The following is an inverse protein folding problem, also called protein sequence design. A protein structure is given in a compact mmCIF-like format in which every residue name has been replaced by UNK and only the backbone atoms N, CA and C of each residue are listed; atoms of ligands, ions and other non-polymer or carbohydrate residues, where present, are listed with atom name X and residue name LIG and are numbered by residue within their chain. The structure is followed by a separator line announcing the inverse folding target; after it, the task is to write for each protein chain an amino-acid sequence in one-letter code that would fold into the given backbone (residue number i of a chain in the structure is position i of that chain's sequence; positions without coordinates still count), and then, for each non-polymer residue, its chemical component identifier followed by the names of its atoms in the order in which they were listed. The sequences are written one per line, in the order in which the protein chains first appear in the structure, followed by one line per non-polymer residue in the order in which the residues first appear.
data_IF_074872851964
#
_entry.id   IF_074872851964
#
_cell.length_a   1.000
_cell.length_b   1.000
_cell.length_c   1.000
_cell.angle_alpha   90.00
_cell.angle_beta   90.00
_cell.angle_gamma   90.00
#
_symmetry.space_group_name_H-M   'P 1'
#
loop_
_entity.id
_entity.type
_entity.pdbx_description
1 polymer ?
#
# COMPACT_ATOMS: atom_id res chain seq x y z
N UNK A 1 -9.09 16.68 13.05
CA UNK A 1 -9.13 15.61 12.41
C UNK A 1 -8.30 15.04 13.32
N UNK A 2 -8.35 14.36 14.31
CA UNK A 2 -6.90 13.65 14.53
C UNK A 2 -6.79 12.19 14.33
N UNK A 3 -5.75 11.59 14.38
CA UNK A 3 -5.08 11.28 13.53
C UNK A 3 -6.03 9.13 13.95
N UNK A 4 -6.75 9.02 14.79
CA UNK A 4 -7.52 8.79 15.66
C UNK A 4 -8.76 8.64 15.04
N UNK A 5 -9.35 9.40 14.65
CA UNK A 5 -10.52 9.42 13.70
C UNK A 5 -10.09 9.12 12.05
N UNK A 6 -9.48 9.39 12.03
CA UNK A 6 -9.07 8.87 10.57
C UNK A 6 -8.69 7.66 10.09
N UNK A 7 -7.77 6.87 11.32
CA UNK A 7 -7.52 5.46 11.26
C UNK A 7 -8.74 4.84 12.16
N UNK A 8 -9.61 4.41 12.35
CA UNK A 8 -10.33 3.79 13.57
C UNK A 8 -9.64 2.27 13.59
N UNK A 9 -8.83 1.88 14.98
CA UNK A 9 -8.19 0.85 15.21
C UNK A 9 -9.06 0.25 16.73
N UNK A 10 -9.95 -0.77 16.96
CA UNK A 10 -9.95 -1.25 18.31
C UNK A 10 -8.71 -1.97 18.97
N UNK A 11 -8.39 -2.07 20.21
CA UNK A 11 -7.54 -2.33 20.87
C UNK A 11 -7.92 -4.10 20.76
N UNK A 12 -8.66 -4.39 20.76
CA UNK A 12 -9.17 -5.73 20.77
C UNK A 12 -9.02 -6.53 19.31
N UNK A 13 -9.28 -5.60 17.90
CA UNK A 13 -8.64 -5.97 16.71
C UNK A 13 -6.89 -5.92 16.69
N UNK A 14 -6.66 -5.04 17.34
CA UNK A 14 -4.93 -5.15 17.24
C UNK A 14 -4.27 -6.17 18.05
N UNK A 15 -4.48 -6.37 19.64
CA UNK A 15 -4.48 -7.75 20.03
C UNK A 15 -4.61 -9.13 19.07
N UNK A 16 -6.10 -9.38 18.53
CA UNK A 16 -6.46 -10.51 17.30
C UNK A 16 -5.33 -10.20 16.51
N UNK A 17 -4.76 -9.47 15.85
CA UNK A 17 -3.79 -8.62 14.70
C UNK A 17 -2.15 -9.67 15.49
N UNK A 18 -2.21 -9.29 16.88
CA UNK A 18 -0.97 -9.51 17.42
C UNK A 18 -0.38 -11.42 17.36
N UNK A 19 -1.56 -11.78 18.04
CA UNK A 19 -2.25 -12.99 18.28
C UNK A 19 -1.78 -13.89 16.83
N UNK A 20 -2.79 -14.06 15.55
CA UNK A 20 -2.02 -14.16 14.38
C UNK A 20 -1.08 -14.21 13.82
N UNK A 21 -0.32 -12.75 14.40
CA UNK A 21 1.18 -13.10 13.62
C UNK A 21 1.99 -13.51 14.57
N UNK A 22 2.04 -13.88 16.23
CA UNK A 22 2.92 -14.75 16.80
C UNK A 22 2.20 -16.37 16.25
N UNK A 23 1.21 -16.87 16.04
CA UNK A 23 0.89 -17.84 15.61
C UNK A 23 1.51 -18.10 14.59
N UNK A 24 1.83 -17.02 13.41
CA UNK A 24 2.49 -17.09 12.03
C UNK A 24 3.36 -17.48 12.39
N UNK A 25 4.61 -16.66 13.29
CA UNK A 25 6.32 -16.27 13.33
C UNK A 25 6.28 -18.13 14.26
N UNK A 26 5.28 -18.70 14.91
CA UNK A 26 5.26 -19.87 15.37
C UNK A 26 5.57 -21.12 14.76
N UNK A 27 4.28 -21.73 14.15
CA UNK A 27 4.18 -22.09 13.01
C UNK A 27 5.15 -22.62 11.50
N UNK A 28 5.44 -21.27 11.54
CA UNK A 28 6.40 -21.05 10.59
C UNK A 28 7.38 -20.99 10.48
N UNK A 29 7.86 -20.83 11.72
CA UNK A 29 9.51 -20.26 12.50
C UNK A 29 10.14 -19.75 11.73
N UNK A 30 9.29 -18.57 11.58
CA UNK A 30 10.18 -17.36 10.47
C UNK A 30 9.77 -16.24 11.77
N UNK A 31 10.62 -15.41 11.51
CA UNK A 31 10.54 -13.42 12.14
C UNK A 31 9.55 -12.38 11.39
N UNK A 32 8.46 -12.41 11.65
CA UNK A 32 7.71 -10.88 11.22
C UNK A 32 9.06 -9.41 12.08
N UNK A 33 9.37 -8.72 10.80
CA UNK A 33 10.03 -7.69 10.97
C UNK A 33 9.72 -6.80 10.84
N UNK A 34 8.28 -6.44 10.44
CA UNK A 34 7.31 -5.21 9.94
C UNK A 34 5.37 -5.91 9.62
N UNK A 35 4.94 -5.25 10.43
CA UNK A 35 3.42 -5.80 9.81
C UNK A 35 2.29 -4.41 10.31
N UNK A 36 2.12 -3.83 9.24
CA UNK A 36 0.82 -2.51 9.13
C UNK A 36 -0.58 -3.04 8.43
N UNK A 37 -0.90 -1.95 9.00
CA UNK A 37 -2.65 -1.83 8.13
C UNK A 37 -1.97 -1.65 6.54
N UNK A 38 -3.51 -2.21 5.78
CA UNK A 38 -3.19 -1.94 4.23
C UNK A 38 -4.44 -1.43 3.55
N UNK A 39 -4.66 -0.81 2.57
CA UNK A 39 -6.15 -0.76 2.13
C UNK A 39 -6.76 0.20 2.55
N UNK A 40 -8.34 0.21 2.49
CA UNK A 40 -8.90 1.49 2.70
C UNK A 40 -8.98 2.00 4.43
N UNK A 41 -8.52 1.15 5.15
CA UNK A 41 -8.47 2.04 6.50
C UNK A 41 -7.26 2.41 6.60
N UNK A 42 -6.01 2.08 6.17
CA UNK A 42 -4.72 2.81 6.17
C UNK A 42 -4.67 4.11 5.48
N UNK A 43 -5.40 3.81 4.18
CA UNK A 43 -5.97 4.47 3.23
C UNK A 43 -6.35 5.96 3.91
N UNK A 44 -7.67 5.73 4.91
CA UNK A 44 -8.49 6.48 5.26
C UNK A 44 -9.69 6.99 5.15
N UNK A 45 -10.46 6.25 4.23
CA UNK A 45 -11.61 5.70 3.73
C UNK A 45 -12.55 4.91 3.99
N UNK A 46 -12.08 4.02 4.52
CA UNK A 46 -13.02 2.77 5.33
C UNK A 46 -13.98 2.80 5.91
N UNK A 47 -14.83 2.24 5.59
CA UNK A 47 -16.35 2.00 5.84
C UNK A 47 -16.61 0.75 7.32
N UNK A 48 -17.69 1.02 7.95
CA UNK A 48 -18.19 0.19 8.77
C UNK A 48 -17.58 -1.27 9.00
N UNK A 49 -18.14 -1.80 7.50
CA UNK A 49 -17.75 -3.29 6.82
C UNK A 49 -16.75 -3.33 5.75
N UNK A 50 -15.70 -2.09 6.53
CA UNK A 50 -13.99 -2.61 5.34
C UNK A 50 -13.44 -4.17 6.34
N UNK A 51 -12.90 -4.51 5.63
CA UNK A 51 -12.05 -5.81 6.10
C UNK A 51 -10.83 -5.10 6.59
N UNK A 52 -9.72 -5.85 7.04
CA UNK A 52 -8.36 -5.53 8.13
C UNK A 52 -7.82 -6.41 6.87
N UNK A 53 -6.78 -5.63 6.24
CA UNK A 53 -6.06 -6.34 5.22
C UNK A 53 -4.70 -5.71 5.96
N UNK A 54 -4.12 -7.04 6.58
CA UNK A 54 -3.12 -7.22 7.56
C UNK A 54 -1.72 -7.07 6.44
N UNK A 55 -0.69 -6.51 6.28
CA UNK A 55 0.49 -6.95 5.38
C UNK A 55 1.79 -6.93 6.30
N UNK A 56 2.39 -7.65 5.99
CA UNK A 56 3.40 -7.85 6.58
C UNK A 56 5.11 -8.46 5.96
N UNK A 57 6.43 -7.98 6.79
CA UNK A 57 7.64 -8.46 6.11
C UNK A 57 7.96 -9.54 7.07
N UNK A 58 8.41 -11.08 6.57
CA UNK A 58 8.75 -11.51 7.01
C UNK A 58 10.22 -11.80 6.74
N UNK A 59 11.42 -12.62 7.95
CA UNK A 59 12.30 -13.28 7.20
C UNK A 59 12.74 -15.18 7.66
N UNK A 60 13.04 -15.21 6.65
CA UNK A 60 13.03 -17.30 6.99
C UNK A 60 14.66 -17.15 7.35
N UNK A 61 14.45 -18.66 8.06
CA UNK A 61 16.00 -19.31 8.46
C UNK A 61 17.06 -19.80 7.58
N UNK A 62 18.08 -19.49 7.45
CA UNK A 62 18.95 -19.93 7.07
C UNK A 62 19.12 -21.18 5.84
N UNK A 63 18.55 -22.50 6.39
CA UNK A 63 18.35 -23.39 5.78
C UNK A 63 17.14 -23.04 4.81
N UNK A 64 16.43 -22.34 4.43
CA UNK A 64 15.20 -21.77 3.74
C UNK A 64 15.90 -21.19 2.31
N UNK A 65 17.57 -20.52 2.05
CA UNK A 65 18.06 -20.22 1.20
C UNK A 65 18.58 -21.44 0.75
N UNK A 66 19.17 -22.51 1.54
CA UNK A 66 20.23 -23.64 0.80
C UNK A 66 19.36 -24.36 0.19
N UNK A 67 18.45 -24.45 -0.94
CA UNK A 67 17.25 -25.37 -1.19
C UNK A 67 17.67 -25.27 -2.70
N UNK A 68 17.12 -26.69 -3.36
CA UNK A 68 17.38 -26.85 -4.71
C UNK A 68 15.99 -26.20 -5.37
N UNK A 69 15.15 -26.71 -5.20
CA UNK A 69 14.11 -25.51 -5.58
C UNK A 69 13.90 -24.17 -5.05
N UNK A 70 13.64 -23.10 -5.68
CA UNK A 70 13.27 -22.04 -4.81
C UNK A 70 11.97 -22.15 -4.03
N UNK A 71 12.15 -21.59 -2.69
CA UNK A 71 11.01 -21.73 -2.00
C UNK A 71 9.94 -20.86 -2.01
N UNK A 72 8.70 -20.91 -1.51
CA UNK A 72 7.77 -19.67 -1.82
C UNK A 72 7.90 -18.90 -1.19
N UNK A 73 7.64 -18.01 -1.28
CA UNK A 73 8.34 -16.42 -0.46
C UNK A 73 7.19 -15.37 0.09
N UNK A 74 6.04 -16.20 -0.02
CA UNK A 74 4.49 -15.38 0.45
C UNK A 74 3.93 -16.59 1.26
N UNK A 75 3.79 -15.75 2.42
CA UNK A 75 2.48 -16.50 3.68
C UNK A 75 0.71 -15.60 3.58
N UNK A 76 0.10 -16.30 2.71
CA UNK A 76 -1.25 -15.97 3.11
C UNK A 76 -2.23 -17.29 3.87
N UNK A 77 -3.03 -16.10 4.78
CA UNK A 77 -4.00 -16.67 5.74
C UNK A 77 -4.81 -15.94 6.12
N UNK A 78 -6.11 -16.10 5.02
CA UNK A 78 -7.18 -15.36 5.32
C UNK A 78 -7.98 -16.17 6.63
N UNK A 79 -8.20 -15.22 7.81
CA UNK A 79 -8.04 -15.73 8.73
C UNK A 79 -9.74 -15.99 9.18
N UNK A 80 -10.89 -15.32 8.48
CA UNK A 80 -12.05 -15.32 8.25
C UNK A 80 -12.35 -13.97 7.53
N UNK A 81 -13.64 -13.91 7.38
CA UNK A 81 -14.02 -12.76 6.18
C UNK A 81 -13.76 -11.58 6.46
N UNK A 82 -13.33 -10.84 7.82
CA UNK A 82 -12.74 -9.90 8.64
C UNK A 82 -11.48 -9.60 8.19
N UNK A 83 -10.95 -10.80 8.42
CA UNK A 83 -9.43 -10.47 8.58
C UNK A 83 -8.34 -10.56 7.72
N UNK A 84 -7.86 -9.94 6.92
CA UNK A 84 -7.04 -10.78 5.85
C UNK A 84 -5.60 -10.83 6.41
N UNK A 85 -4.70 -11.72 6.36
CA UNK A 85 -3.44 -11.88 6.61
C UNK A 85 -2.38 -12.23 5.68
N UNK A 86 -1.73 -11.73 5.06
CA UNK A 86 -0.70 -11.81 4.21
C UNK A 86 0.74 -11.21 4.06
N UNK A 87 1.74 -11.40 4.17
CA UNK A 87 3.25 -11.57 4.24
C UNK A 87 4.27 -11.42 3.27
N UNK A 88 4.97 -11.14 2.81
CA UNK A 88 6.42 -11.20 2.10
C UNK A 88 7.62 -11.86 2.49
N UNK A 89 8.10 -12.48 1.84
CA UNK A 89 9.83 -13.11 2.64
C UNK A 89 10.72 -11.47 2.76
N UNK A 90 12.10 -11.44 3.47
CA UNK A 90 12.57 -10.30 2.75
C UNK A 90 13.51 -10.19 1.53
N UNK A 91 13.42 -11.08 0.96
CA UNK A 91 14.03 -11.21 -0.58
C UNK A 91 13.48 -10.60 -1.61
N UNK A 92 12.31 -11.30 -1.01
CA UNK A 92 10.93 -10.84 -2.20
C UNK A 92 10.61 -9.19 -2.12
N UNK A 93 10.51 -8.54 -1.19
CA UNK A 93 10.34 -7.47 -0.41
C UNK A 93 11.52 -6.52 -0.66
N UNK A 94 12.70 -6.93 -0.90
CA UNK A 94 13.94 -6.37 -1.37
C UNK A 94 13.71 -6.29 -2.90
N UNK A 95 13.63 -7.22 -3.15
CA UNK A 95 12.96 -7.47 -4.72
C UNK A 95 12.08 -6.09 -5.47
N UNK A 96 11.05 -6.47 -4.90
CA UNK A 96 9.87 -5.25 -5.19
C UNK A 96 10.55 -3.70 -4.71
N UNK A 97 11.28 -3.51 -3.59
CA UNK A 97 11.90 -2.01 -3.46
C UNK A 97 12.52 -2.01 -3.96
N UNK A 98 13.32 -3.03 -4.61
CA UNK A 98 14.60 -2.53 -5.71
C UNK A 98 13.82 -1.84 -7.02
N UNK A 99 12.41 -2.40 -7.19
CA UNK A 99 11.76 -1.87 -8.77
C UNK A 99 10.32 -0.59 -8.33
N UNK A 100 10.95 0.38 -6.68
CA UNK A 100 9.84 1.15 -6.79
C UNK A 100 8.16 0.39 -6.44
N UNK A 101 7.82 -0.82 -6.07
CA UNK A 101 7.04 -1.13 -6.07
C UNK A 101 5.89 -0.44 -5.44
N UNK A 102 5.17 0.03 -5.75
CA UNK A 102 3.83 0.73 -4.86
C UNK A 102 3.14 0.03 -3.82
N UNK A 103 3.02 -0.96 -4.15
CA UNK A 103 2.30 -1.66 -3.01
C UNK A 103 3.17 -1.77 -1.52
N UNK A 104 4.43 -2.04 -2.14
CA UNK A 104 5.55 -2.35 -0.67
C UNK A 104 5.75 -0.87 0.24
N UNK A 105 5.99 0.19 -0.89
CA UNK A 105 5.92 1.37 -0.79
C UNK A 105 4.67 2.36 0.62
N UNK A 106 3.91 1.99 0.23
CA UNK A 106 2.39 1.60 0.70
C UNK A 106 1.98 1.29 1.88
N UNK A 107 2.95 0.13 2.34
CA UNK A 107 2.65 -0.29 3.59
C UNK A 107 3.87 0.06 4.65
N UNK A 108 5.11 0.14 3.61
CA UNK A 108 6.40 1.19 4.52
C UNK A 108 5.78 2.48 5.14
N UNK A 109 4.89 3.15 4.59
CA UNK A 109 4.28 4.23 4.53
C UNK A 109 2.97 4.45 5.68
N UNK A 110 2.28 3.12 6.16
CA UNK A 110 1.09 3.07 6.74
C UNK A 110 1.31 3.75 8.15
N UNK A 111 0.35 4.49 7.66
CA UNK A 111 -0.37 5.32 9.27
C UNK A 111 -0.76 4.41 10.89
N UNK A 112 -0.94 2.74 10.37
CA UNK A 112 -1.39 2.02 11.27
C UNK A 112 -0.40 0.86 11.50
N UNK A 113 1.00 0.78 12.27
CA UNK A 113 1.58 -0.33 12.79
C UNK A 113 1.08 -0.80 13.40
N UNK A 114 1.19 -2.59 13.06
CA UNK A 114 0.78 -3.69 14.30
C UNK A 114 1.72 -3.97 15.36
N UNK A 115 3.23 -4.14 14.24
CA UNK A 115 4.35 -4.61 14.71
C UNK A 115 5.11 -4.38 14.00
N UNK A 116 6.32 -3.38 14.59
CA UNK A 116 7.67 -3.62 14.27
C UNK A 116 9.28 -4.13 14.88
N UNK A 117 9.97 -4.69 14.19
CA UNK A 117 11.51 -4.48 15.15
C UNK A 117 12.03 -3.19 14.36
N UNK A 118 12.43 -2.33 15.62
CA UNK A 118 12.80 -1.22 15.44
C UNK A 118 13.78 -0.70 14.16
N UNK A 119 15.00 -1.26 14.35
CA UNK A 119 16.36 -1.53 13.51
C UNK A 119 16.02 -2.28 11.98
N UNK A 120 15.41 -3.44 12.20
CA UNK A 120 14.82 -3.81 10.80
C UNK A 120 13.96 -2.82 10.18
N UNK A 121 12.91 -2.57 10.33
CA UNK A 121 11.84 -1.11 10.01
C UNK A 121 12.44 -0.17 9.38
N UNK A 122 13.76 0.52 10.48
CA UNK A 122 14.46 1.41 9.98
C UNK A 122 15.14 1.92 9.03
N UNK A 123 15.99 0.47 9.13
CA UNK A 123 17.04 -0.07 8.30
C UNK A 123 16.11 -0.26 6.63
N UNK A 124 15.05 -0.73 6.58
CA UNK A 124 14.15 -1.03 5.43
C UNK A 124 13.53 0.26 4.68
N UNK A 125 13.08 1.43 5.66
CA UNK A 125 12.61 2.51 4.70
C UNK A 125 13.46 3.42 4.85
N UNK A 126 14.48 3.51 4.71
CA UNK A 126 15.99 4.05 4.42
C UNK A 126 16.39 3.49 3.24
N UNK A 127 16.51 2.07 3.01
CA UNK A 127 16.63 1.69 1.70
C UNK A 127 16.05 1.76 0.91
N UNK A 128 14.32 2.20 0.87
CA UNK A 128 13.49 2.21 0.25
C UNK A 128 13.04 3.76 -0.52
N UNK A 129 14.01 4.50 0.43
CA UNK A 129 14.13 6.39 -0.13
C UNK A 129 15.46 6.01 -1.10
N UNK A 130 16.61 4.97 -0.82
CA UNK A 130 17.64 5.44 -1.62
C UNK A 130 17.31 4.56 -3.03
N UNK A 131 16.19 3.69 -3.09
CA UNK A 131 16.53 2.84 -4.05
C UNK A 131 14.79 3.31 -4.87
N UNK A 132 14.51 4.47 -3.89
CA UNK A 132 13.07 4.75 -4.68
C UNK A 132 13.01 5.44 -6.28
N UNK A 133 13.15 5.21 -7.45
CA UNK A 133 12.50 5.65 -8.30
C UNK A 133 11.53 6.34 -9.15
N UNK A 134 11.65 7.51 -9.04
CA UNK A 134 10.65 8.06 -9.56
C UNK A 134 9.85 8.00 -10.90
N UNK A 135 10.41 7.89 -12.22
CA UNK A 135 9.75 7.40 -13.32
C UNK A 135 9.44 5.65 -13.12
N UNK A 136 9.80 5.18 -12.45
CA UNK A 136 9.35 3.40 -12.79
C UNK A 136 7.98 3.29 -11.51
N UNK A 137 7.75 4.22 -10.30
CA UNK A 137 7.69 3.96 -9.29
C UNK A 137 5.75 4.71 -10.09
N UNK A 138 5.81 5.90 -11.12
CA UNK A 138 4.65 6.87 -11.53
C UNK A 138 4.16 5.85 -12.64
N UNK A 139 5.38 5.23 -13.48
CA UNK A 139 4.94 4.11 -14.34
C UNK A 139 3.92 3.20 -13.91
N UNK A 140 4.23 3.00 -13.00
CA UNK A 140 3.51 1.32 -11.62
C UNK A 140 2.31 2.03 -11.46
N UNK A 141 1.86 3.15 -10.38
CA UNK A 141 1.00 3.90 -10.38
C UNK A 141 -0.24 4.03 -11.10
N UNK A 142 0.11 4.64 -12.78
CA UNK A 142 -0.29 5.27 -13.85
C UNK A 142 -1.30 3.34 -14.46
N UNK A 143 -0.35 2.55 -14.70
CA UNK A 143 -0.69 1.39 -14.87
C UNK A 143 -1.97 0.87 -13.70
N UNK A 144 -1.38 0.66 -12.63
CA UNK A 144 -2.48 0.19 -12.16
C UNK A 144 -3.87 1.15 -12.41
N UNK A 145 -3.79 2.85 -12.09
CA UNK A 145 -5.11 3.53 -12.68
C UNK A 145 -5.52 3.17 -13.77
N UNK A 146 -4.93 3.25 -15.10
CA UNK A 146 -5.54 2.29 -16.42
C UNK A 146 -6.52 1.13 -16.25
N UNK A 147 -5.74 0.16 -15.45
CA UNK A 147 -6.48 -1.14 -15.49
C UNK A 147 -7.83 -1.06 -14.44
N UNK A 148 -7.58 -0.58 -13.45
CA UNK A 148 -8.68 -0.38 -13.17
C UNK A 148 -10.27 0.86 -13.82
N UNK A 149 -9.56 2.04 -13.97
CA UNK A 149 -10.27 2.53 -14.94
C UNK A 149 -10.72 1.96 -16.34
N UNK A 150 -10.52 1.00 -16.85
CA UNK A 150 -11.10 0.05 -17.76
C UNK A 150 -11.76 -0.69 -17.41
N UNK A 151 -11.66 -1.22 -16.46
CA UNK A 151 -11.79 -2.65 -15.79
C UNK A 151 -13.26 -2.61 -14.90
N UNK A 152 -13.48 -1.29 -14.27
CA UNK A 152 -14.69 -1.25 -13.37
C UNK A 152 -15.53 0.19 -13.70
N UNK A 153 -15.03 1.37 -14.53
CA UNK A 153 -15.48 2.56 -14.25
C UNK A 153 -15.69 3.32 -15.85
N UNK A 154 -16.47 1.94 -16.80
CA UNK A 154 -16.87 1.99 -17.96
C UNK A 154 -18.36 2.22 -17.97
N UNK A 155 -19.56 1.18 -16.59
CA UNK A 155 -20.71 1.22 -16.71
C UNK A 155 -21.46 2.56 -16.35
N UNK A 156 -22.82 3.03 -16.57
CA UNK A 156 -23.53 3.68 -16.22
C UNK A 156 -23.95 3.78 -14.69
N UNK A 157 -23.56 2.64 -14.09
CA UNK A 157 -23.78 2.84 -12.60
C UNK A 157 -22.09 2.14 -12.57
N UNK A 158 -21.29 2.44 -11.27
CA UNK A 158 -20.14 2.26 -10.90
C UNK A 158 -20.14 2.33 -9.34
N UNK A 159 -19.32 0.59 -8.84
CA UNK A 159 -19.16 1.25 -7.80
C UNK A 159 -18.43 1.77 -6.69
N UNK A 160 -18.67 2.83 -5.80
CA UNK A 160 -17.77 3.51 -5.10
C UNK A 160 -16.36 3.34 -5.08
N UNK A 161 -16.42 2.26 -4.57
CA UNK A 161 -15.16 1.51 -4.06
C UNK A 161 -13.68 1.86 -5.24
N UNK A 162 -14.07 1.79 -6.45
CA UNK A 162 -13.49 1.97 -7.80
C UNK A 162 -13.07 3.35 -8.29
N UNK A 163 -14.07 3.89 -7.23
CA UNK A 163 -13.37 5.73 -7.91
C UNK A 163 -12.04 5.74 -6.90
N UNK A 164 -12.00 5.20 -5.76
CA UNK A 164 -11.13 5.51 -4.62
C UNK A 164 -9.63 4.53 -4.95
N UNK A 165 -9.68 3.20 -5.95
CA UNK A 165 -8.64 2.59 -6.83
C UNK A 165 -8.44 2.75 -7.99
N UNK A 166 -9.00 4.43 -8.27
CA UNK A 166 -8.33 5.54 -9.23
C UNK A 166 -7.75 6.53 -9.08
N UNK A 167 -8.88 7.05 -8.28
CA UNK A 167 -8.28 8.48 -7.80
C UNK A 167 -6.73 8.12 -7.35
N UNK A 168 -6.79 7.39 -6.30
CA UNK A 168 -5.58 7.74 -5.27
C UNK A 168 -4.39 6.99 -6.01
N UNK A 169 -4.15 5.95 -6.80
CA UNK A 169 -3.13 5.97 -7.89
C UNK A 169 -2.48 6.95 -8.65
N UNK A 170 -4.00 7.96 -9.39
CA UNK A 170 -4.01 9.64 -10.08
C UNK A 170 -3.50 10.17 -9.59
N UNK A 171 -3.68 10.43 -7.88
CA UNK A 171 -3.10 11.89 -7.29
C UNK A 171 -1.74 11.27 -6.96
N UNK A 172 -1.31 9.88 -6.55
CA UNK A 172 -0.02 9.84 -6.28
C UNK A 172 0.88 9.86 -7.78
N UNK A 173 0.65 9.57 -8.89
CA UNK A 173 1.33 10.27 -10.08
C UNK A 173 1.18 11.46 -10.00
N UNK A 174 0.64 12.53 -9.81
CA UNK A 174 0.74 13.71 -9.74
C UNK A 174 1.43 14.27 -8.61
N UNK A 175 1.42 13.37 -7.28
CA UNK A 175 2.24 13.75 -6.33
C UNK A 175 3.66 13.94 -7.16
N UNK A 176 4.24 12.63 -7.43
CA UNK A 176 5.74 12.53 -8.15
C UNK A 176 6.06 13.50 -9.12
N UNK A 177 4.89 13.67 -10.27
CA UNK A 177 4.86 15.09 -11.15
C UNK A 177 5.35 16.01 -10.60
N UNK A 178 5.19 16.44 -9.36
CA UNK A 178 5.14 17.75 -8.89
C UNK A 178 6.38 17.47 -8.40
N UNK A 179 7.26 16.73 -8.21
CA UNK A 179 8.60 16.50 -7.42
C UNK A 179 8.88 16.25 -6.38
N UNK A 180 7.46 15.98 -5.11
CA UNK A 180 6.99 15.74 -3.92
C UNK A 180 7.79 14.83 -3.20
N UNK A 181 8.64 13.32 -4.34
CA UNK A 181 9.34 12.52 -3.58
C UNK A 181 8.31 11.22 -3.80
N UNK A 182 8.15 9.99 -2.53
CA UNK A 182 7.54 9.43 -2.45
C UNK A 182 6.09 9.69 -2.03
N UNK A 183 5.23 9.08 -2.73
CA UNK A 183 3.78 9.32 -2.06
C UNK A 183 3.66 9.06 -1.01
N UNK A 184 2.71 9.87 -0.33
CA UNK A 184 2.02 9.07 1.23
C UNK A 184 1.19 8.41 0.83
N UNK A 185 0.78 7.24 1.81
CA UNK A 185 -0.16 6.34 2.20
C UNK A 185 -1.69 6.52 2.03
N UNK A 186 -1.72 8.14 2.55
CA UNK A 186 -3.30 7.98 2.93
C UNK A 186 -3.81 9.06 1.72
N UNK A 187 -5.27 9.13 1.95
CA UNK A 187 -6.18 9.38 0.85
C UNK A 187 -5.92 11.22 1.02
N UNK A 188 -5.71 11.79 2.24
CA UNK A 188 -6.46 12.93 2.02
C UNK A 188 -4.79 13.41 2.24
N UNK A 189 -3.80 13.24 2.19
CA UNK A 189 -2.56 13.70 2.08
C UNK A 189 -2.41 13.55 0.57
N UNK A 190 -2.57 12.70 -0.33
CA UNK A 190 -2.69 13.14 -2.28
C UNK A 190 -3.64 13.81 -1.89
N UNK A 191 -4.90 13.75 -2.09
CA UNK A 191 -5.28 15.30 -2.27
C UNK A 191 -5.06 16.47 -1.70
N UNK A 192 -4.06 16.76 -0.80
CA UNK A 192 -3.76 18.11 -0.92
C UNK A 192 -2.90 18.75 -2.02
N UNK A 193 -3.08 18.21 -3.55
CA UNK A 193 -2.10 18.36 -4.68
C UNK A 193 -3.42 18.67 -5.55
N UNK A 194 -4.65 19.30 -5.34
CA UNK A 194 -5.80 19.48 -5.66
C UNK A 194 -6.17 20.24 -5.68
N UNK A 195 -6.21 21.69 -6.47
CA UNK A 195 -6.77 22.83 -6.05
C UNK A 195 -8.25 23.12 -6.37
N UNK A 196 -8.50 22.16 -7.07
CA UNK A 196 -9.91 22.27 -7.75
C UNK A 196 -11.36 22.01 -6.89
N UNK A 197 -11.86 22.83 -6.63
CA UNK A 197 -13.35 23.44 -5.74
C UNK A 197 -14.56 22.31 -5.55
N UNK A 198 -14.39 22.18 -6.90
CA UNK A 198 -15.66 21.69 -7.32
C UNK A 198 -15.57 19.83 -7.45
N UNK A 199 -14.19 19.65 -7.88
CA UNK A 199 -13.77 18.64 -7.65
C UNK A 199 -13.53 17.97 -6.21
N UNK A 200 -13.00 18.94 -5.09
CA UNK A 200 -12.93 17.95 -3.86
C UNK A 200 -14.05 17.87 -3.49
N UNK A 201 -15.27 18.71 -3.90
CA UNK A 201 -16.17 18.78 -2.76
C UNK A 201 -17.05 17.30 -3.78
N UNK A 202 -16.91 17.12 -4.72
CA UNK A 202 -17.54 15.38 -5.77
C UNK A 202 -16.76 14.32 -4.69
N UNK A 203 -15.47 14.63 -4.19
CA UNK A 203 -14.91 13.51 -3.63
C UNK A 203 -15.55 13.56 -2.63
N UNK A 204 -15.47 14.45 -1.83
CA UNK A 204 -16.09 15.36 -0.05
C UNK A 204 -17.58 14.21 0.02
N UNK A 205 -18.39 14.36 -1.31
CA UNK A 205 -19.39 13.77 -1.33
C UNK A 205 -19.58 12.12 -1.64
N UNK A 206 -18.28 11.71 -2.29
CA UNK A 206 -18.50 10.00 -2.84
C UNK A 206 -17.83 9.50 -1.48
N UNK A 207 -16.84 10.28 -0.26
CA UNK A 207 -16.35 9.99 0.63
C UNK A 207 -17.57 9.34 1.34
N UNK A 208 -18.11 10.28 1.89
CA UNK A 208 -19.75 10.75 2.56
C UNK A 208 -20.58 9.50 2.44
N UNK A 209 -20.61 8.92 0.79
CA UNK A 209 -21.32 7.93 0.51
C UNK A 209 -20.93 6.53 0.69
N UNK A 210 -19.41 6.27 0.22
CA UNK A 210 -19.08 5.41 0.15
C UNK A 210 -18.88 5.22 2.20
N UNK A 211 -18.71 5.77 3.30
CA UNK A 211 -18.86 5.46 4.34
C UNK A 211 -19.79 5.05 4.55
N UNK A 212 -21.38 5.29 4.15
CA UNK A 212 -22.70 5.26 4.86
C UNK A 212 -23.30 4.26 4.10
N UNK A 213 -22.80 3.59 2.82
CA UNK A 213 -23.53 2.90 2.26
C UNK A 213 -22.43 1.89 1.73
N UNK A 214 -21.37 1.41 2.60
CA UNK A 214 -20.37 0.01 2.72
C UNK A 214 -19.88 -0.07 1.38
N UNK A 215 -19.04 -1.15 1.72
CA UNK A 215 -17.62 -1.68 0.22
C UNK A 215 -18.58 -1.94 -1.10
N UNK A 216 -19.86 -2.04 -0.78
CA UNK A 216 -20.56 -3.06 -2.14
C UNK A 216 -21.35 -1.94 -2.78
N UNK A 217 -21.60 -0.67 -2.29
CA UNK A 217 -22.39 0.07 -2.78
C UNK A 217 -21.93 0.92 -4.30
N UNK A 218 -22.66 1.03 -5.12
CA UNK A 218 -23.07 1.29 -6.38
C UNK A 218 -23.33 2.58 -6.23
N UNK A 219 -23.61 3.52 -7.72
CA UNK A 219 -24.42 4.77 -7.92
C UNK A 219 -24.20 5.05 -9.29
N UNK A 220 -24.70 6.39 -9.35
CA UNK A 220 -24.53 6.62 -11.16
C UNK A 220 -23.36 7.17 -11.44
N UNK A 221 -22.34 6.91 -12.50
CA UNK A 221 -20.96 7.49 -13.21
C UNK A 221 -21.65 9.03 -12.81
N UNK A 222 -20.00 9.44 -12.02
CA UNK A 222 -19.60 11.01 -11.81
C UNK A 222 -19.11 11.61 -12.93
N UNK A 223 -19.80 12.27 -13.63
CA UNK A 223 -19.02 13.32 -14.78
C UNK A 223 -17.74 13.88 -14.60
N UNK A 224 -17.77 14.44 -12.94
CA UNK A 224 -16.55 15.76 -12.94
C UNK A 224 -15.08 14.68 -12.29
N UNK A 225 -15.93 13.71 -12.02
CA UNK A 225 -14.89 12.99 -11.47
C UNK A 225 -13.85 11.68 -12.68
N UNK A 226 -15.16 11.27 -13.90
CA UNK A 226 -14.32 11.00 -14.86
C UNK A 226 -13.53 12.01 -15.94
N UNK A 227 -14.23 13.31 -15.79
CA UNK A 227 -13.43 14.72 -16.80
C UNK A 227 -11.52 14.43 -16.17
N UNK A 228 -12.18 14.44 -14.54
CA UNK A 228 -10.62 14.40 -13.92
C UNK A 228 -9.59 12.94 -13.99
N UNK A 229 -9.98 11.71 -14.28
CA UNK A 229 -9.73 10.56 -14.33
C UNK A 229 -8.73 11.06 -15.99
N UNK A 230 -9.59 11.53 -16.63
CA UNK A 230 -9.35 11.10 -18.13
C UNK A 230 -8.19 12.21 -18.30
N UNK A 231 -8.45 13.15 -17.64
CA UNK A 231 -7.23 14.11 -17.89
C UNK A 231 -6.04 13.77 -17.60
N UNK A 232 -5.97 13.45 -15.95
CA UNK A 232 -4.40 12.66 -15.05
C UNK A 232 -4.06 11.50 -16.16
N UNK A 233 -4.98 10.68 -16.76
CA UNK A 233 -4.07 9.57 -17.54
C UNK A 233 -3.54 9.90 -18.76
N UNK A 234 -4.04 11.42 -19.28
CA UNK A 234 -3.22 11.62 -20.80
C UNK A 234 -2.28 12.58 -20.38
N UNK A 235 -2.12 13.13 -19.15
CA UNK A 235 -1.50 14.15 -18.97
C UNK A 235 0.02 13.77 -19.43
N UNK A 236 0.76 14.56 -19.52
CA UNK A 236 2.21 14.77 -20.34
C UNK A 236 2.85 14.39 -18.73
N UNK A 237 4.40 13.19 -19.17
CA UNK A 237 5.02 12.83 -18.23
C UNK A 237 6.53 14.14 -18.21
N UNK A 238 6.12 14.83 -16.96
CA UNK A 238 7.94 15.54 -16.73
C UNK A 238 8.94 14.59 -16.78
N UNK A 239 9.93 15.27 -16.65
CA UNK A 239 11.33 15.03 -16.25
C UNK A 239 11.28 14.46 -15.17
N UNK A 240 11.47 13.23 -15.03
CA UNK A 240 12.02 12.32 -13.86
C UNK A 240 13.46 12.15 -13.57
N UNK A 241 13.78 11.90 -12.17
CA UNK A 241 15.15 11.51 -12.29
C UNK A 241 15.19 10.73 -12.31
N UNK A 242 15.97 9.73 -12.54
CA UNK A 242 16.23 8.53 -12.58
C UNK A 242 17.50 8.05 -10.93
N UNK A 243 16.73 7.25 -10.27
CA UNK A 243 18.00 7.21 -9.08
C UNK A 243 18.69 5.70 -9.19
N UNK A 244 20.15 5.71 -9.05
CA UNK A 244 20.42 4.17 -8.98
C UNK A 244 21.85 4.23 -8.09
N UNK A 245 20.94 2.97 -7.28
CA UNK A 245 21.95 2.31 -6.00
C UNK A 245 22.76 1.10 -6.39
N UNK A 246 23.61 0.64 -5.72
CA UNK A 246 24.16 -0.56 -5.33
C UNK A 246 23.18 -1.79 -4.56
N UNK A 247 22.91 -2.18 -5.82
CA UNK A 247 22.30 -3.86 -4.89
C UNK A 247 22.66 -4.63 -4.03
N UNK A 248 23.88 -4.70 -3.87
CA UNK A 248 24.91 -5.20 -2.78
C UNK A 248 24.31 -4.52 -1.56
N UNK A 249 24.05 -3.30 -0.96
CA UNK A 249 23.12 -2.64 0.25
C UNK A 249 22.23 -3.35 0.28
N UNK A 250 21.48 -3.85 -0.59
CA UNK A 250 20.35 -4.42 0.01
C UNK A 250 20.96 -6.44 0.10
N UNK A 251 21.28 -6.94 -0.83
CA UNK A 251 22.08 -8.08 -0.52
C UNK A 251 22.84 -8.19 0.95
N UNK A 252 23.78 -7.04 1.71
CA UNK A 252 24.24 -6.96 3.31
C UNK A 252 23.09 -6.41 4.04
N UNK A 253 22.16 -6.15 3.68
CA UNK A 253 20.78 -5.89 4.85
C UNK A 253 20.26 -7.28 4.86
N UNK A 254 19.97 -8.07 3.91
CA UNK A 254 19.16 -9.43 3.85
C UNK A 254 20.23 -10.40 4.60
N UNK A 255 21.58 -10.24 4.82
CA UNK A 255 22.66 -11.01 4.94
C UNK A 255 22.06 -11.03 6.77
N UNK A 256 22.85 -9.55 6.89
CA UNK A 256 22.55 -9.06 8.38
C UNK A 256 21.42 -9.28 9.19
N UNK A 257 20.32 -9.17 8.44
CA UNK A 257 19.19 -9.43 8.89
C UNK A 257 18.60 -10.92 9.41
N UNK A 258 19.14 -11.18 8.43
CA UNK A 258 19.10 -13.61 8.19
C UNK A 258 19.98 -13.98 9.36
N UNK A 259 21.25 -13.39 9.85
CA UNK A 259 21.96 -14.08 10.84
C UNK A 259 21.53 -13.43 12.25
N UNK A 260 20.68 -12.50 12.28
CA UNK A 260 20.03 -11.68 13.30
C UNK A 260 18.86 -12.24 13.89
N UNK A 261 18.36 -12.90 13.13
CA UNK A 261 16.60 -13.44 13.84
C UNK A 261 16.81 -14.61 13.21
N UNK A 262 17.74 -15.28 12.34
CA UNK A 262 17.71 -16.73 12.28
C UNK A 262 17.88 -17.63 13.58
#
# INVERSE_FOLDING_TARGET
MHREERHPLSDAMRARVVQALDKIEHERNVKVLYACESGSRAWGFASTDSDYDVRFVYVEKPDWFMQVDAPRDVIERPLDDELDVSGWELSKTLGLLRKSNPTLLEWLDSPLVYRQETEAAAQLRALAEAFYSPPAARNHYLSMARKTFRGHLQGETVRFKKYFYVLRPLLAVRWIDLGLGRPPMTFADLLSTVNDAQLLDEVATLLTLKRNAGEAAYGPRRPALHAFIQAELEREVPVLPRTREDSQRLDRYLRDTVKRFA
#
